data_IF_532159996622
#
_entry.id   IF_532159996622
#
_cell.length_a   1.000
_cell.length_b   1.000
_cell.length_c   1.000
_cell.angle_alpha   90.00
_cell.angle_beta   90.00
_cell.angle_gamma   90.00
#
_symmetry.space_group_name_H-M   'P 1'
#
loop_
_entity.id
_entity.type
_entity.pdbx_description
1 polymer ?
#
# COMPACT_ATOMS: atom_id res chain seq x y z
N UNK A 1 -0.70 14.88 -16.21
CA UNK A 1 -0.79 13.38 -16.20
C UNK A 1 0.29 13.11 -15.51
N UNK A 2 0.21 13.01 -14.28
CA UNK A 2 0.79 11.88 -13.01
C UNK A 2 1.61 10.62 -14.12
N UNK A 3 0.87 9.78 -14.69
CA UNK A 3 0.82 8.25 -15.31
C UNK A 3 2.31 8.38 -16.27
N UNK A 4 1.41 9.51 -17.68
CA UNK A 4 2.56 9.88 -18.60
C UNK A 4 3.91 9.80 -18.19
N UNK A 5 4.18 11.09 -17.28
CA UNK A 5 5.11 11.32 -16.62
C UNK A 5 5.99 10.36 -15.86
N UNK A 6 5.16 9.14 -15.33
CA UNK A 6 5.99 8.28 -14.35
C UNK A 6 6.56 7.59 -15.44
N UNK A 7 6.12 6.78 -16.89
CA UNK A 7 6.02 6.36 -18.05
C UNK A 7 7.50 6.84 -18.36
N UNK A 8 7.56 8.48 -18.69
CA UNK A 8 8.86 9.14 -19.26
C UNK A 8 9.70 8.33 -18.45
N UNK A 9 9.94 8.69 -16.49
CA UNK A 9 11.17 8.81 -15.70
C UNK A 9 11.21 6.93 -15.83
N UNK A 10 10.52 5.98 -16.59
CA UNK A 10 11.09 4.64 -16.49
C UNK A 10 10.34 3.88 -14.93
N UNK A 11 9.38 4.42 -14.20
CA UNK A 11 8.80 4.17 -12.70
C UNK A 11 7.73 3.43 -13.42
N UNK A 12 7.98 2.55 -13.97
CA UNK A 12 6.96 1.48 -14.59
C UNK A 12 6.05 0.68 -13.31
N UNK A 13 6.17 0.46 -12.13
CA UNK A 13 4.80 0.21 -11.18
C UNK A 13 4.14 1.28 -10.58
N UNK A 14 4.80 2.43 -10.48
CA UNK A 14 4.53 3.77 -9.92
C UNK A 14 3.26 3.93 -11.06
N UNK A 15 3.34 4.29 -12.40
CA UNK A 15 3.01 4.36 -13.69
C UNK A 15 1.33 3.18 -13.80
N UNK A 16 1.94 2.41 -13.94
CA UNK A 16 0.75 1.11 -13.82
C UNK A 16 -0.51 1.43 -12.22
N UNK A 17 -0.16 1.91 -11.22
CA UNK A 17 -0.52 2.27 -10.34
C UNK A 17 -1.70 3.49 -10.60
N UNK A 18 -1.37 4.03 -10.93
CA UNK A 18 -1.91 5.22 -11.13
C UNK A 18 -2.89 4.76 -12.38
N UNK A 19 -2.40 4.20 -13.38
CA UNK A 19 -3.38 3.64 -14.68
C UNK A 19 -4.37 2.62 -13.89
N UNK A 20 -4.19 2.04 -13.02
CA UNK A 20 -5.36 1.09 -12.51
C UNK A 20 -6.14 1.86 -11.62
N UNK A 21 -6.19 3.05 -11.51
CA UNK A 21 -7.10 3.90 -10.56
C UNK A 21 -8.63 3.84 -11.31
N UNK A 22 -8.42 3.94 -12.81
CA UNK A 22 -9.25 3.51 -13.64
C UNK A 22 -9.02 2.56 -14.68
N UNK A 23 -9.25 0.67 -14.69
CA UNK A 23 -8.37 0.38 -15.64
C UNK A 23 -9.27 0.16 -16.86
N UNK A 24 -10.45 0.51 -16.60
CA UNK A 24 -11.53 0.40 -18.32
C UNK A 24 -11.71 1.85 -18.66
N UNK A 25 -10.89 2.66 -18.48
CA UNK A 25 -10.91 3.72 -19.31
C UNK A 25 -9.78 3.71 -20.78
N UNK A 26 -10.41 4.45 -21.49
CA UNK A 26 -9.72 3.74 -22.75
C UNK A 26 -8.26 4.36 -23.02
N UNK A 27 -7.93 5.15 -22.51
CA UNK A 27 -6.42 5.82 -22.46
C UNK A 27 -5.74 4.89 -21.21
N UNK A 28 -6.32 4.91 -19.72
CA UNK A 28 -5.39 3.50 -19.29
C UNK A 28 -5.44 2.09 -19.86
N UNK A 29 -5.99 1.36 -20.13
CA UNK A 29 -6.28 0.61 -21.09
C UNK A 29 -5.00 0.59 -22.58
N UNK A 30 -4.84 1.46 -22.93
CA UNK A 30 -4.09 1.99 -23.83
C UNK A 30 -2.31 1.56 -23.74
N UNK A 31 -2.75 2.89 -22.63
CA UNK A 31 -0.91 3.13 -21.70
C UNK A 31 -0.79 1.43 -21.01
N UNK A 32 -1.61 0.85 -20.23
CA UNK A 32 -1.25 0.02 -19.63
C UNK A 32 -0.50 -1.27 -20.37
N UNK A 33 -1.14 -0.97 -21.98
CA UNK A 33 -0.98 -2.51 -23.09
C UNK A 33 0.75 -1.62 -23.40
N UNK A 34 0.90 -0.18 -23.56
CA UNK A 34 2.36 0.10 -24.09
C UNK A 34 3.43 -0.11 -22.79
N UNK A 35 3.17 -0.31 -21.63
CA UNK A 35 3.94 -0.66 -20.53
C UNK A 35 4.28 -2.29 -20.24
N UNK A 36 3.42 -3.23 -20.92
CA UNK A 36 3.28 -4.35 -20.38
C UNK A 36 4.38 -5.04 -20.34
N UNK A 37 5.71 -4.67 -21.67
CA UNK A 37 7.04 -5.38 -21.69
C UNK A 37 7.94 -5.16 -20.91
N UNK A 38 8.07 -3.63 -20.01
CA UNK A 38 8.89 -2.95 -19.77
C UNK A 38 8.61 -3.40 -18.16
N UNK A 39 7.20 -3.93 -17.81
CA UNK A 39 6.86 -4.44 -16.24
C UNK A 39 7.38 -5.65 -16.32
N UNK A 40 7.16 -6.67 -17.29
CA UNK A 40 7.41 -7.72 -17.69
C UNK A 40 8.83 -8.24 -17.14
N UNK A 41 9.86 -6.83 -17.92
CA UNK A 41 11.28 -6.74 -18.03
C UNK A 41 11.93 -6.64 -16.44
N UNK A 42 10.85 -6.29 -15.83
CA UNK A 42 11.26 -5.82 -14.34
C UNK A 42 12.08 -7.09 -14.25
N UNK A 43 13.36 -6.60 -13.09
CA UNK A 43 13.92 -8.10 -12.10
C UNK A 43 13.05 -8.10 -10.94
N UNK A 44 12.82 -9.52 -10.79
CA UNK A 44 12.11 -9.83 -9.88
C UNK A 44 12.41 -9.75 -8.15
N UNK A 45 11.82 -9.00 -7.60
CA UNK A 45 12.09 -8.65 -6.58
C UNK A 45 12.76 -9.25 -5.29
N UNK A 46 13.61 -9.27 -4.76
CA UNK A 46 14.69 -10.38 -3.94
C UNK A 46 14.09 -10.98 -2.41
N UNK A 47 13.40 -9.95 -1.91
CA UNK A 47 12.49 -10.17 -0.80
C UNK A 47 11.40 -9.13 -0.56
N UNK A 48 10.33 -8.90 0.29
CA UNK A 48 9.46 -8.14 0.82
C UNK A 48 9.81 -6.60 0.73
N UNK A 49 10.86 -6.16 0.73
CA UNK A 49 11.34 -4.71 1.20
C UNK A 49 10.92 -3.91 -0.15
N UNK A 50 10.32 -2.83 -0.03
CA UNK A 50 9.46 -1.85 -0.47
C UNK A 50 8.42 -1.10 -0.25
N UNK A 51 7.90 -0.87 -1.22
CA UNK A 51 6.69 0.92 -1.12
C UNK A 51 5.46 -0.02 -1.99
N UNK A 52 4.32 -0.01 -1.34
CA UNK A 52 2.97 -0.67 -1.67
C UNK A 52 1.97 0.40 -1.55
N UNK A 53 1.17 0.43 -1.91
CA UNK A 53 -0.31 1.72 -2.67
C UNK A 53 -1.27 0.88 -2.67
N UNK A 54 -2.06 1.52 -2.38
CA UNK A 54 -3.51 1.40 -2.49
C UNK A 54 -3.91 2.90 -2.18
N UNK A 55 -4.80 2.63 -3.89
CA UNK A 55 -5.14 3.96 -3.72
C UNK A 55 -6.63 4.58 -2.74
N UNK A 56 -6.49 5.79 -2.45
CA UNK A 56 -7.34 6.33 -1.38
C UNK A 56 -8.59 7.32 -1.64
N UNK A 57 -8.29 7.35 -2.93
CA UNK A 57 -9.01 8.76 -3.57
C UNK A 57 -8.36 10.14 -3.68
N UNK A 58 -9.39 10.92 -4.20
CA UNK A 58 -8.59 12.31 -4.73
C UNK A 58 -6.91 12.54 -5.17
N UNK A 59 -6.36 11.60 -5.70
CA UNK A 59 -5.12 11.37 -6.23
C UNK A 59 -4.12 10.80 -5.19
N UNK A 60 -5.03 9.98 -4.04
CA UNK A 60 -4.12 10.29 -2.68
C UNK A 60 -4.05 8.35 -2.47
N UNK A 61 -3.01 8.24 -2.12
CA UNK A 61 -2.55 6.36 -1.42
C UNK A 61 -2.31 6.26 -0.29
N UNK A 62 -3.26 4.51 0.55
CA UNK A 62 -2.36 4.35 1.49
C UNK A 62 -1.15 3.85 1.32
N UNK A 63 -0.05 3.74 2.01
CA UNK A 63 1.00 3.22 1.46
C UNK A 63 1.33 2.32 2.73
N UNK A 64 2.15 1.81 2.70
CA UNK A 64 2.63 0.26 3.30
C UNK A 64 4.51 0.71 2.62
N UNK A 65 5.24 0.80 3.71
CA UNK A 65 6.63 0.26 3.43
C UNK A 65 7.04 -0.68 4.09
N UNK A 66 7.82 -1.08 3.48
CA UNK A 66 8.80 -2.53 4.21
C UNK A 66 9.96 -2.16 3.98
N UNK A 67 10.93 -2.10 5.18
CA UNK A 67 12.26 -2.28 5.13
C UNK A 67 12.75 -2.90 5.61
N UNK A 68 13.66 -4.04 5.35
CA UNK A 68 14.38 -5.31 5.43
C UNK A 68 15.46 -4.46 7.11
N UNK A 69 15.10 -5.55 8.18
CA UNK A 69 16.17 -5.37 8.85
C UNK A 69 16.98 -6.32 9.29
N UNK A 70 18.05 -6.04 10.08
CA UNK A 70 19.10 -7.08 10.57
C UNK A 70 18.80 -8.58 11.18
N UNK A 71 18.01 -8.90 11.48
CA UNK A 71 17.50 -10.02 11.93
C UNK A 71 17.11 -10.85 10.70
N UNK A 72 16.86 -12.04 11.14
CA UNK A 72 16.63 -12.69 9.79
C UNK A 72 14.61 -12.48 9.67
N UNK A 73 14.81 -12.41 8.42
CA UNK A 73 12.41 -12.18 7.97
C UNK A 73 12.27 -11.17 8.95
N UNK A 74 12.63 -10.24 9.60
CA UNK A 74 12.44 -8.84 10.08
C UNK A 74 12.31 -7.79 9.06
N UNK A 75 10.88 -6.96 9.55
CA UNK A 75 10.85 -5.93 8.38
C UNK A 75 10.19 -4.89 9.31
N UNK A 76 10.77 -3.65 8.60
CA UNK A 76 10.19 -2.39 9.33
C UNK A 76 8.94 -2.22 9.08
N UNK A 77 7.56 -2.28 9.32
CA UNK A 77 6.40 -1.66 8.61
C UNK A 77 6.00 -0.32 9.02
N UNK A 78 5.82 0.41 7.89
CA UNK A 78 5.07 2.10 8.46
C UNK A 78 4.10 1.89 7.11
N UNK A 79 3.19 2.73 8.14
CA UNK A 79 1.74 2.79 7.25
C UNK A 79 1.18 3.72 7.49
N UNK A 80 0.54 4.15 6.50
CA UNK A 80 -0.33 5.90 6.85
C UNK A 80 -1.38 5.35 5.99
N UNK A 81 -2.08 6.02 6.23
CA UNK A 81 -4.04 5.65 5.60
C UNK A 81 -4.44 6.93 5.60
N UNK A 82 -6.04 6.97 4.71
CA UNK A 82 -6.80 8.26 4.61
C UNK A 82 -7.67 7.88 4.68
N UNK A 83 -8.70 8.70 4.69
CA UNK A 83 -10.07 8.86 4.30
C UNK A 83 -11.08 10.52 4.36
N UNK A 84 -11.27 10.34 2.69
CA UNK A 84 -11.91 11.47 2.40
C UNK A 84 -13.55 11.84 2.35
N UNK A 85 -14.02 12.12 3.80
CA UNK A 85 -15.01 12.28 4.00
C UNK A 85 -15.59 13.74 3.20
N UNK A 86 -17.22 13.99 3.58
CA UNK A 86 -17.72 15.27 2.98
C UNK A 86 -17.17 16.23 3.67
N UNK A 87 -16.27 16.37 4.81
CA UNK A 87 -16.04 17.63 5.12
C UNK A 87 -14.27 17.77 5.23
N UNK A 88 -13.79 16.90 4.19
CA UNK A 88 -12.66 17.11 4.03
C UNK A 88 -12.06 18.18 2.94
N UNK A 89 -12.39 18.91 2.42
CA UNK A 89 -12.13 19.93 1.68
C UNK A 89 -12.18 21.28 2.68
N UNK A 90 -12.98 21.31 3.90
CA UNK A 90 -12.31 22.20 4.64
C UNK A 90 -11.54 21.99 6.03
N UNK A 91 -11.44 20.34 6.63
CA UNK A 91 -10.69 19.98 7.07
C UNK A 91 -9.80 18.44 7.09
N UNK A 92 -9.18 18.38 6.17
CA UNK A 92 -9.01 17.79 5.43
C UNK A 92 -9.28 16.38 5.55
N UNK A 93 -8.62 15.15 4.96
CA UNK A 93 -8.66 14.23 5.48
C UNK A 93 -8.66 13.43 6.81
N UNK A 94 -9.63 12.44 7.05
CA UNK A 94 -9.19 11.59 8.17
C UNK A 94 -7.67 10.61 7.95
N UNK A 95 -6.76 10.44 8.75
CA UNK A 95 -5.97 10.32 8.99
C UNK A 95 -5.32 8.92 9.74
N UNK A 96 -4.51 8.28 9.61
CA UNK A 96 -3.52 6.60 10.28
C UNK A 96 -2.80 6.41 10.27
N UNK A 97 -2.15 6.15 11.06
CA UNK A 97 -1.02 5.43 10.92
C UNK A 97 -0.07 4.46 11.57
N UNK A 98 0.76 3.55 11.93
CA UNK A 98 1.35 2.61 12.64
C UNK A 98 3.19 2.46 11.99
N UNK A 99 3.73 2.35 12.91
CA UNK A 99 5.20 1.58 12.80
C UNK A 99 5.25 1.03 13.31
N UNK A 100 6.04 -0.85 13.14
CA UNK A 100 6.28 -1.97 14.02
C UNK A 100 6.70 -2.43 13.02
N UNK A 101 7.84 -3.64 13.85
CA UNK A 101 8.41 -4.39 13.68
C UNK A 101 6.98 -5.66 12.82
N UNK A 102 7.41 -6.70 12.06
CA UNK A 102 6.95 -7.83 11.50
C UNK A 102 8.09 -8.82 11.14
N UNK A 103 7.92 -9.74 11.48
CA UNK A 103 8.54 -10.99 11.00
C UNK A 103 7.51 -12.02 9.92
N UNK A 104 8.17 -11.71 8.79
CA UNK A 104 7.44 -12.58 7.53
C UNK A 104 8.49 -14.17 7.43
N UNK A 105 6.91 -14.80 7.46
CA UNK A 105 7.44 -16.53 6.97
C UNK A 105 6.83 -16.87 6.05
N UNK A 106 6.98 -17.40 4.85
CA UNK A 106 6.68 -17.73 3.38
C UNK A 106 5.67 -16.28 2.79
N UNK A 107 6.11 -14.58 3.54
CA UNK A 107 5.49 -13.87 2.66
C UNK A 107 4.63 -13.27 4.16
N UNK A 108 4.09 -14.30 4.70
CA UNK A 108 3.13 -13.40 5.74
C UNK A 108 3.58 -13.56 7.24
N UNK A 109 2.57 -12.51 7.88
CA UNK A 109 3.47 -12.24 9.21
C UNK A 109 2.05 -11.14 9.81
N UNK A 110 2.20 -11.30 11.22
CA UNK A 110 1.13 -10.65 11.78
C UNK A 110 1.81 -9.46 12.63
N UNK A 111 0.64 -8.23 12.64
CA UNK A 111 1.62 -7.26 13.54
C UNK A 111 0.28 -6.93 14.86
N UNK A 112 0.26 -6.83 15.77
CA UNK A 112 -0.39 -6.66 16.98
C UNK A 112 -0.58 -5.08 16.91
N UNK A 113 -1.49 -4.29 17.03
CA UNK A 113 -1.77 -2.86 17.75
C UNK A 113 -2.55 -3.01 18.79
N UNK A 114 -1.43 -2.72 20.11
CA UNK A 114 -2.48 -2.70 21.31
C UNK A 114 -1.72 -1.49 21.97
N UNK A 115 -2.42 -0.77 22.39
CA UNK A 115 -2.53 0.76 22.51
C UNK A 115 -3.34 1.11 24.16
N UNK A 116 -3.03 1.04 25.27
CA UNK A 116 -3.73 1.63 26.42
C UNK A 116 -4.85 0.45 26.83
N UNK A 117 -5.43 -0.30 26.62
CA UNK A 117 -6.40 -1.52 26.58
C UNK A 117 -7.64 -0.79 25.72
N UNK A 118 -7.27 0.44 24.71
CA UNK A 118 -8.44 0.90 24.36
C UNK A 118 -8.01 0.58 22.62
N UNK A 119 -7.44 0.24 22.14
CA UNK A 119 -6.97 0.13 20.78
C UNK A 119 -6.22 -1.53 20.93
N UNK A 120 -6.98 -1.98 19.98
CA UNK A 120 -6.78 -3.46 19.95
C UNK A 120 -6.99 -3.72 18.48
N UNK A 121 -5.78 -4.06 17.57
CA UNK A 121 -6.52 -4.93 16.59
C UNK A 121 -5.04 -5.33 16.14
N UNK A 122 -5.34 -6.82 14.83
CA UNK A 122 -4.35 -7.38 14.47
C UNK A 122 -4.26 -7.41 12.77
N UNK A 123 -2.79 -6.96 12.72
CA UNK A 123 -2.80 -6.73 10.88
C UNK A 123 -2.39 -8.05 10.45
N UNK A 124 -2.51 -8.29 9.57
CA UNK A 124 -2.00 -9.83 8.63
C UNK A 124 -1.57 -9.61 7.31
N UNK A 125 -0.46 -9.56 7.19
CA UNK A 125 0.15 -9.33 6.01
C UNK A 125 0.43 -10.67 4.85
N UNK A 126 0.19 -10.54 4.25
CA UNK A 126 0.40 -11.57 2.90
C UNK A 126 1.29 -11.26 1.76
N UNK A 127 2.38 -11.17 1.47
CA UNK A 127 3.28 -10.12 1.11
C UNK A 127 3.32 -11.09 -0.38
N UNK A 128 3.42 -10.82 -1.66
CA UNK A 128 3.85 -11.51 -2.84
C UNK A 128 4.60 -10.63 -3.59
N UNK A 129 5.81 -11.31 -4.98
CA UNK A 129 6.33 -10.17 -5.86
C UNK A 129 5.85 -8.79 -5.95
N UNK A 130 4.67 -8.65 -6.62
CA UNK A 130 4.02 -7.54 -7.14
C UNK A 130 2.95 -7.04 -6.22
N UNK A 131 2.68 -7.52 -4.96
CA UNK A 131 1.69 -6.71 -4.17
C UNK A 131 1.58 -7.45 -2.64
N UNK A 132 0.82 -7.16 -1.74
CA UNK A 132 0.39 -7.11 -0.76
C UNK A 132 -1.04 -7.19 -0.13
N UNK A 133 -1.62 -8.37 0.67
CA UNK A 133 -2.59 -7.91 0.92
C UNK A 133 -2.89 -8.04 2.63
N UNK A 134 -3.45 -6.74 2.96
CA UNK A 134 -3.41 -7.02 4.65
C UNK A 134 -4.87 -7.24 4.80
N UNK A 135 -5.44 -7.78 6.12
CA UNK A 135 -6.79 -8.43 6.73
C UNK A 135 -6.25 -7.51 8.10
N UNK A 136 -7.30 -7.27 8.64
CA UNK A 136 -7.49 -6.69 10.00
C UNK A 136 -8.35 -7.14 11.13
N UNK A 137 -7.86 -7.62 12.14
CA UNK A 137 -9.40 -8.16 12.97
C UNK A 137 -9.48 -7.09 13.76
N UNK A 138 -11.05 -6.63 14.29
CA UNK A 138 -11.15 -5.37 14.67
C UNK A 138 -11.10 -3.99 14.05
N UNK A 139 -11.00 -4.00 12.74
CA UNK A 139 -10.91 -2.71 11.80
C UNK A 139 -10.69 -1.28 12.24
N UNK A 140 -11.63 -1.21 12.47
CA UNK A 140 -12.26 -0.30 13.32
C UNK A 140 -11.69 0.17 15.07
N UNK A 141 -10.47 -0.69 15.58
CA UNK A 141 -10.27 -0.29 16.63
C UNK A 141 -8.60 -0.64 16.78
N UNK A 142 -7.96 -0.03 15.09
CA UNK A 142 -6.76 0.21 15.25
C UNK A 142 -6.01 1.50 15.61
N UNK A 143 -6.80 2.37 15.99
CA UNK A 143 -6.42 4.18 16.48
C UNK A 143 -5.99 4.70 15.48
N UNK A 144 -6.62 4.61 14.55
CA UNK A 144 -7.05 5.56 13.17
C UNK A 144 -8.06 6.47 13.41
N UNK A 145 -8.11 7.21 12.72
CA UNK A 145 -8.93 8.65 11.80
C UNK A 145 -10.49 7.61 11.68
N UNK A 146 -11.20 8.64 11.72
CA UNK A 146 -12.67 7.73 11.34
C UNK A 146 -12.56 7.14 10.17
N UNK A 147 -13.27 5.63 9.67
CA UNK A 147 -13.17 5.04 8.51
C UNK A 147 -12.12 5.05 7.80
N UNK A 148 -10.71 5.43 8.48
CA UNK A 148 -9.30 4.68 7.62
C UNK A 148 -9.08 3.70 7.93
N UNK A 149 -8.77 2.68 7.31
CA UNK A 149 -8.84 1.34 7.55
C UNK A 149 -7.30 1.21 6.14
N UNK A 150 -6.65 0.23 7.15
CA UNK A 150 -5.31 -0.41 6.40
C UNK A 150 -5.63 -1.59 5.61
N UNK A 151 -6.77 -2.51 5.72
CA UNK A 151 -6.74 -3.95 4.85
C UNK A 151 -6.94 -3.59 3.13
N UNK A 152 -7.12 -4.77 2.41
CA UNK A 152 -6.85 -4.57 1.26
C UNK A 152 -5.80 -5.24 0.39
N UNK A 153 -5.88 -4.58 -0.65
CA UNK A 153 -4.72 -5.36 -1.84
C UNK A 153 -4.16 -3.80 -1.84
N UNK A 154 -2.58 -4.01 -1.97
CA UNK A 154 -1.58 -3.01 -2.01
C UNK A 154 -0.85 -3.64 -3.44
N UNK A 155 -0.43 -2.49 -4.39
CA UNK A 155 0.47 -2.82 -5.25
C UNK A 155 1.94 -2.12 -5.02
N UNK A 156 2.50 -3.11 -4.99
CA UNK A 156 4.17 -2.52 -4.84
C UNK A 156 4.40 -1.87 -5.97
N UNK A 157 5.22 -0.84 -5.59
CA UNK A 157 5.62 0.48 -6.28
C UNK A 157 7.03 0.71 -6.60
N UNK A 158 7.86 0.08 -5.50
CA UNK A 158 9.27 -0.17 -5.35
C UNK A 158 9.31 -1.31 -4.59
#
# INVERSE_FOLDING_TARGET
NVALTLMREKQWRKARAWLLIRPDDRKSVYNLALIKDQLAALPRPHNASGEYWQYAGRASWNTLSLIKQQKPNTFQADFQGYYFGLMSAYYGPNMGEFSAPVVLKNGKGEIAIDEDNEINCTISLDVAPEGLTIAADEPDNCGFGANVRAQGHYLRVE
#
